data_IF_275891353076
#
_entry.id   IF_275891353076
#
_cell.length_a   1.000
_cell.length_b   1.000
_cell.length_c   1.000
_cell.angle_alpha   90.00
_cell.angle_beta   90.00
_cell.angle_gamma   90.00
#
_symmetry.space_group_name_H-M   'P 1'
#
loop_
_entity.id
_entity.type
_entity.pdbx_description
1 polymer ?
#
# COMPACT_ATOMS: atom_id res chain seq x y z
N UNK A 1 0.96 21.23 8.79
CA UNK A 1 0.95 20.09 10.15
C UNK A 1 2.23 19.43 10.27
N UNK A 2 2.72 19.65 11.54
CA UNK A 2 3.88 18.54 11.89
C UNK A 2 2.99 17.69 12.73
N UNK A 3 2.70 16.01 11.87
CA UNK A 3 2.01 15.25 12.95
C UNK A 3 2.50 14.47 13.25
N UNK A 4 2.75 14.79 14.60
CA UNK A 4 3.70 14.41 15.78
C UNK A 4 3.05 12.11 16.02
N UNK A 5 3.46 11.72 15.16
CA UNK A 5 3.07 10.37 14.97
C UNK A 5 3.70 9.14 16.16
N UNK A 6 2.68 8.70 17.04
CA UNK A 6 3.35 8.16 18.04
C UNK A 6 3.49 6.92 17.91
N UNK A 7 5.11 6.61 18.03
CA UNK A 7 5.29 5.19 17.75
C UNK A 7 4.75 4.08 18.74
N UNK A 8 4.13 2.82 18.49
CA UNK A 8 3.60 2.36 19.24
C UNK A 8 4.30 0.63 18.82
N UNK A 9 5.48 0.50 19.47
CA UNK A 9 6.38 -0.71 19.42
C UNK A 9 5.58 -2.34 19.20
N UNK A 10 4.92 -2.52 19.69
CA UNK A 10 3.78 -3.76 20.30
C UNK A 10 3.15 -4.49 19.20
N UNK A 11 3.29 -3.72 17.41
CA UNK A 11 2.41 -4.35 16.54
C UNK A 11 2.77 -5.58 15.59
N UNK A 12 3.93 -6.14 16.12
CA UNK A 12 4.93 -7.09 15.39
C UNK A 12 4.80 -7.48 13.61
N UNK A 13 4.30 -5.55 13.49
CA UNK A 13 4.22 -5.23 11.98
C UNK A 13 5.16 -4.53 11.36
N UNK A 14 6.32 -4.38 10.41
CA UNK A 14 7.57 -3.98 10.52
C UNK A 14 7.41 -2.37 10.67
N UNK A 15 8.08 -1.38 10.92
CA UNK A 15 7.94 0.06 11.21
C UNK A 15 7.08 0.94 10.12
N UNK A 16 6.45 0.30 9.04
CA UNK A 16 5.93 0.94 7.97
C UNK A 16 4.60 1.11 8.68
N UNK A 17 4.06 0.14 9.35
CA UNK A 17 2.55 -0.17 9.36
C UNK A 17 1.88 0.79 11.02
N UNK A 18 2.97 1.31 11.50
CA UNK A 18 2.77 2.68 12.84
C UNK A 18 2.63 3.60 11.78
N UNK A 19 3.08 4.29 10.41
CA UNK A 19 2.56 5.40 9.88
C UNK A 19 0.65 4.40 9.53
N UNK A 20 0.62 3.66 8.62
CA UNK A 20 -0.77 3.06 8.55
C UNK A 20 -1.26 2.81 9.36
N UNK A 21 -1.41 2.59 10.93
CA UNK A 21 -1.88 2.83 11.78
C UNK A 21 -2.26 4.07 12.51
N UNK A 22 -1.30 5.24 12.40
CA UNK A 22 -1.74 6.86 12.27
C UNK A 22 -2.79 7.04 11.82
N UNK A 23 -2.68 6.81 10.14
CA UNK A 23 -3.78 7.66 9.50
C UNK A 23 -4.88 6.66 9.55
N UNK A 24 -4.75 5.56 10.07
CA UNK A 24 -6.53 5.08 10.24
C UNK A 24 -7.23 5.26 11.07
N UNK A 25 -6.36 5.61 12.57
CA UNK A 25 -6.58 6.36 13.54
C UNK A 25 -6.93 7.67 13.42
N UNK A 26 -6.68 8.58 12.41
CA UNK A 26 -6.98 10.06 12.64
C UNK A 26 -8.55 10.03 11.11
N UNK A 27 -8.50 9.33 9.87
CA UNK A 27 -8.95 9.43 9.09
C UNK A 27 -10.00 8.00 8.84
N UNK A 28 -10.29 7.05 9.41
CA UNK A 28 -11.05 6.21 9.43
C UNK A 28 -11.25 5.67 8.52
N UNK A 29 -10.13 5.46 7.23
CA UNK A 29 -10.59 5.06 5.83
C UNK A 29 -11.65 3.74 5.97
N UNK A 30 -12.53 4.11 4.65
CA UNK A 30 -13.24 3.12 4.35
C UNK A 30 -12.79 2.56 2.75
N UNK A 31 -11.79 2.52 2.04
CA UNK A 31 -11.34 1.97 1.18
C UNK A 31 -9.82 2.28 0.99
N UNK A 32 -8.86 0.80 0.89
CA UNK A 32 -7.42 1.29 0.75
C UNK A 32 -7.29 0.54 -0.75
N UNK A 33 -6.46 1.14 -1.17
CA UNK A 33 -5.89 0.61 -2.42
C UNK A 33 -4.23 0.21 -2.21
N UNK A 34 -3.71 -0.97 -2.82
CA UNK A 34 -2.22 -1.38 -2.59
C UNK A 34 -1.53 -1.55 -3.89
N UNK A 35 -0.66 -0.87 -4.31
CA UNK A 35 -0.19 -1.37 -5.28
C UNK A 35 1.74 -1.79 -5.29
N UNK A 36 1.48 -3.29 -5.83
CA UNK A 36 2.46 -4.09 -5.06
C UNK A 36 2.00 -4.80 -3.55
N UNK A 37 1.33 -6.18 -4.07
CA UNK A 37 0.39 -6.74 -2.61
C UNK A 37 1.01 -7.76 -2.66
N UNK A 38 2.22 -8.18 -3.24
CA UNK A 38 3.27 -9.45 -3.25
C UNK A 38 2.05 -10.86 -2.71
N UNK A 39 2.22 -11.31 -1.43
CA UNK A 39 1.33 -12.34 -0.58
C UNK A 39 0.23 -11.25 0.31
N UNK A 40 -0.04 -10.21 -0.15
CA UNK A 40 -1.02 -9.86 0.67
C UNK A 40 -0.98 -9.66 2.22
N UNK A 41 0.27 -9.73 2.34
CA UNK A 41 0.41 -9.69 4.31
C UNK A 41 0.07 -8.31 4.74
N UNK A 42 0.97 -6.89 3.91
CA UNK A 42 0.58 -5.63 4.17
C UNK A 42 -0.92 -5.38 4.32
N UNK A 43 -1.28 -5.49 3.15
CA UNK A 43 -3.03 -5.02 2.80
C UNK A 43 -3.73 -5.59 3.54
N UNK A 44 -3.58 -6.85 3.91
CA UNK A 44 -4.75 -7.73 4.97
C UNK A 44 -4.50 -7.20 6.47
N UNK A 45 -3.10 -6.64 6.74
CA UNK A 45 -3.01 -6.22 8.26
C UNK A 45 -3.64 -4.63 8.22
N UNK A 46 -3.27 -4.16 7.31
CA UNK A 46 -4.32 -2.79 7.16
C UNK A 46 -5.40 -2.62 7.45
N UNK A 47 -6.28 -3.45 6.42
CA UNK A 47 -8.18 -4.35 6.33
C UNK A 47 -7.92 -4.01 7.62
N UNK A 48 -7.49 -5.37 8.30
CA UNK A 48 -7.78 -5.85 9.13
C UNK A 48 -8.03 -4.71 10.44
N UNK A 49 -7.07 -3.95 10.18
CA UNK A 49 -6.75 -2.68 11.59
C UNK A 49 -7.80 -1.16 11.28
N UNK A 50 -7.88 -1.16 10.14
CA UNK A 50 -9.20 0.18 9.56
C UNK A 50 -10.71 -0.78 9.88
N UNK A 51 -11.26 -1.99 9.75
CA UNK A 51 -12.24 -2.47 10.47
C UNK A 51 -12.36 -2.39 12.02
N UNK A 52 -11.53 -2.11 12.66
CA UNK A 52 -11.89 -1.76 14.08
C UNK A 52 -12.59 -0.85 14.48
N UNK A 53 -12.56 0.10 12.85
CA UNK A 53 -13.39 1.44 13.54
C UNK A 53 -14.63 1.47 12.18
N UNK A 54 -14.63 0.69 11.06
CA UNK A 54 -15.49 0.66 10.14
C UNK A 54 -15.91 -0.52 10.66
N UNK A 55 -17.55 -0.94 9.76
CA UNK A 55 -17.88 -1.87 9.29
C UNK A 55 -18.00 -2.10 7.89
N UNK A 56 -17.76 -1.31 7.22
CA UNK A 56 -17.83 -1.46 5.77
C UNK A 56 -16.61 -1.07 5.07
N UNK A 57 -15.53 -2.27 4.71
CA UNK A 57 -14.73 -1.94 3.89
C UNK A 57 -14.08 -2.02 2.54
N UNK A 58 -13.71 -1.62 1.82
CA UNK A 58 -13.33 -1.73 0.62
C UNK A 58 -11.83 -1.86 -0.20
N UNK A 59 -10.99 -2.99 -0.47
CA UNK A 59 -9.86 -2.93 -0.34
C UNK A 59 -9.76 -3.59 -2.53
N UNK A 60 -8.98 -2.91 -2.93
CA UNK A 60 -8.41 -2.95 -4.30
C UNK A 60 -6.62 -3.22 -4.28
N UNK A 61 -6.11 -4.43 -4.71
CA UNK A 61 -4.60 -4.91 -4.82
C UNK A 61 -4.47 -5.27 -6.16
N UNK A 62 -2.83 -4.61 -6.76
CA UNK A 62 -2.45 -4.94 -7.71
C UNK A 62 -1.01 -5.16 -7.65
N UNK A 63 -1.18 -6.20 -8.50
CA UNK A 63 0.32 -6.93 -8.73
C UNK A 63 0.64 -7.53 -9.78
N UNK A 64 1.82 -7.51 -10.00
CA UNK A 64 2.01 -8.53 -11.22
C UNK A 64 1.97 -10.04 -10.61
N UNK A 65 2.30 -10.34 -9.59
CA UNK A 65 2.75 -11.52 -8.96
C UNK A 65 3.15 -12.74 -9.84
N UNK A 66 2.63 -13.74 -10.07
CA UNK A 66 3.66 -14.64 -11.22
C UNK A 66 4.11 -14.43 -11.97
N UNK A 67 3.39 -13.31 -12.89
CA UNK A 67 3.51 -12.33 -14.22
C UNK A 67 4.93 -11.79 -14.23
N UNK A 68 5.70 -11.66 -13.15
CA UNK A 68 7.04 -10.96 -13.08
C UNK A 68 8.27 -11.94 -13.63
N UNK A 69 8.98 -11.50 -14.76
CA UNK A 69 9.67 -12.46 -15.30
C UNK A 69 11.58 -11.49 -14.76
N UNK A 70 12.43 -11.85 -14.70
CA UNK A 70 13.89 -11.43 -14.84
C UNK A 70 14.22 -10.28 -15.02
N UNK A 71 13.95 -9.41 -16.08
CA UNK A 71 14.07 -8.33 -16.75
C UNK A 71 13.36 -7.36 -15.67
N UNK A 72 11.59 -7.66 -15.33
CA UNK A 72 10.66 -7.04 -14.49
C UNK A 72 11.73 -7.04 -12.71
N UNK A 73 12.13 -8.28 -12.73
CA UNK A 73 13.25 -8.72 -11.08
C UNK A 73 14.06 -7.47 -11.01
N UNK A 74 14.88 -7.63 -12.27
CA UNK A 74 15.98 -6.61 -12.65
C UNK A 74 15.94 -5.00 -11.55
N UNK A 75 14.31 -4.34 -13.25
CA UNK A 75 14.15 -3.27 -13.06
C UNK A 75 13.58 -2.52 -12.10
N UNK A 76 12.35 -3.57 -11.85
CA UNK A 76 11.23 -2.71 -10.66
C UNK A 76 11.24 -3.29 -9.28
N UNK A 77 11.82 -4.98 -9.26
CA UNK A 77 11.89 -5.11 -7.85
C UNK A 77 13.09 -5.36 -7.29
N UNK A 78 14.11 -4.65 -7.68
CA UNK A 78 15.43 -4.83 -6.99
C UNK A 78 16.11 -6.82 -6.75
N UNK A 79 15.62 -7.84 -7.10
CA UNK A 79 15.87 -8.64 -6.99
C UNK A 79 14.69 -9.52 -5.56
N UNK A 80 13.48 -9.25 -5.20
CA UNK A 80 12.73 -9.70 -4.39
C UNK A 80 11.97 -10.62 -5.21
N UNK A 81 11.62 -11.65 -4.53
CA UNK A 81 10.69 -12.98 -4.89
C UNK A 81 9.61 -12.45 -6.19
N UNK A 82 8.90 -12.91 -6.94
CA UNK A 82 8.03 -12.34 -7.31
C UNK A 82 6.29 -12.95 -5.96
N UNK A 83 5.74 -11.81 -6.05
CA UNK A 83 4.46 -12.22 -5.52
C UNK A 83 3.60 -13.12 -5.97
N UNK A 84 2.68 -14.64 -5.10
CA UNK A 84 1.88 -15.05 -5.45
C UNK A 84 0.51 -15.16 -5.01
N UNK A 85 -0.36 -14.86 -6.45
CA UNK A 85 -2.08 -14.82 -6.03
C UNK A 85 -2.82 -15.39 -5.25
N UNK A 86 -2.50 -16.97 -5.50
CA UNK A 86 -3.19 -17.52 -4.70
C UNK A 86 -3.00 -17.42 -3.10
N UNK A 87 -1.56 -17.29 -3.04
CA UNK A 87 -1.34 -16.65 -1.22
C UNK A 87 -2.14 -15.43 -0.95
N UNK A 88 -2.27 -14.40 -1.70
CA UNK A 88 -3.02 -13.07 -1.34
C UNK A 88 -4.44 -13.77 -1.57
N UNK A 89 -5.07 -13.97 -2.57
CA UNK A 89 -6.08 -14.47 -2.57
C UNK A 89 -7.00 -15.12 -1.21
N UNK A 90 -6.08 -16.08 -0.52
CA UNK A 90 -6.50 -16.90 0.18
C UNK A 90 -6.28 -16.40 1.72
N UNK A 91 -5.08 -14.99 1.70
CA UNK A 91 -5.36 -14.28 2.72
C UNK A 91 -6.80 -13.33 3.32
N UNK A 92 -7.00 -12.64 2.08
CA UNK A 92 -7.91 -11.99 1.89
C UNK A 92 -9.51 -12.62 2.25
N UNK A 93 -9.50 -13.73 1.54
CA UNK A 93 -10.44 -14.65 1.63
C UNK A 93 -10.97 -15.14 3.26
N UNK A 94 -9.80 -15.53 3.95
CA UNK A 94 -9.27 -15.65 5.32
C UNK A 94 -10.16 -14.16 6.31
N UNK A 95 -9.04 -13.13 5.95
CA UNK A 95 -9.99 -12.39 6.14
C UNK A 95 -11.34 -11.77 6.10
N UNK A 96 -12.12 -12.04 4.99
CA UNK A 96 -13.53 -11.54 4.93
C UNK A 96 -14.42 -12.27 5.91
N UNK A 97 -14.27 -13.98 5.92
CA UNK A 97 -14.97 -14.35 6.41
C UNK A 97 -14.61 -14.56 7.81
N UNK A 98 -13.43 -14.21 8.31
CA UNK A 98 -13.29 -13.67 9.56
C UNK A 98 -14.34 -12.36 10.10
N UNK A 99 -14.15 -11.28 9.31
CA UNK A 99 -14.76 -10.20 9.58
C UNK A 99 -16.24 -10.26 9.21
N UNK A 100 -16.89 -11.21 8.53
CA UNK A 100 -18.46 -11.57 8.06
C UNK A 100 -18.56 -11.95 9.75
N UNK A 101 -17.92 -13.10 10.60
CA UNK A 101 -18.32 -13.55 11.65
C UNK A 101 -18.26 -12.43 12.95
N UNK A 102 -17.60 -11.59 12.77
CA UNK A 102 -17.85 -10.02 13.89
C UNK A 102 -18.53 -8.74 13.35
N UNK A 103 -19.75 -9.24 12.54
CA UNK A 103 -20.55 -8.52 11.62
C UNK A 103 -20.25 -7.25 10.59
N UNK A 104 -18.72 -7.61 10.54
CA UNK A 104 -18.10 -6.81 9.76
C UNK A 104 -18.30 -7.32 8.30
N UNK A 105 -18.24 -6.21 7.33
CA UNK A 105 -17.95 -6.46 5.83
C UNK A 105 -16.79 -6.19 5.10
N UNK A 106 -15.59 -6.92 4.47
CA UNK A 106 -14.97 -6.76 3.55
C UNK A 106 -15.18 -6.81 2.36
N UNK A 107 -15.00 -6.09 1.50
CA UNK A 107 -14.98 -6.42 -0.08
C UNK A 107 -13.79 -6.23 -0.65
N UNK A 108 -13.32 -7.13 -1.98
CA UNK A 108 -11.79 -6.79 -2.15
C UNK A 108 -12.05 -7.26 -3.68
N UNK A 109 -11.09 -6.63 -4.17
CA UNK A 109 -10.29 -7.24 -6.01
C UNK A 109 -8.87 -7.52 -5.86
N UNK A 110 -8.52 -8.56 -6.53
CA UNK A 110 -7.19 -8.48 -6.68
C UNK A 110 -7.02 -8.84 -7.84
N UNK A 111 -6.19 -7.55 -8.40
CA UNK A 111 -5.58 -7.60 -9.52
C UNK A 111 -4.32 -7.43 -10.39
N UNK A 112 -4.02 -9.33 -11.26
CA UNK A 112 -2.97 -9.32 -11.38
C UNK A 112 -2.73 -8.75 -13.19
N UNK A 113 -1.01 -8.39 -12.97
CA UNK A 113 -0.73 -7.65 -14.19
C UNK A 113 -0.33 -6.51 -13.76
N UNK A 114 0.27 -5.82 -15.20
CA UNK A 114 0.89 -4.65 -15.00
C UNK A 114 -0.40 -3.36 -14.71
N UNK A 115 0.05 -2.33 -14.17
CA UNK A 115 -0.90 -1.58 -13.43
C UNK A 115 -1.30 -0.61 -14.73
N UNK A 116 -0.69 -0.49 -16.15
CA UNK A 116 -0.95 0.25 -17.02
C UNK A 116 -1.96 -0.85 -17.72
N UNK A 117 -1.74 -1.65 -17.29
CA UNK A 117 -3.19 -2.70 -18.09
C UNK A 117 -4.36 -2.85 -17.15
N UNK A 118 -4.42 -3.02 -15.46
CA UNK A 118 -5.49 -3.21 -15.08
C UNK A 118 -5.65 -1.34 -14.07
N UNK A 119 -5.09 -0.92 -13.58
CA UNK A 119 -5.04 0.35 -12.84
C UNK A 119 -5.81 1.39 -13.96
N UNK A 120 -7.20 1.89 -13.34
CA UNK A 120 -7.71 3.15 -13.83
C UNK A 120 -7.87 4.37 -13.30
N UNK A 121 -8.25 4.94 -13.46
CA UNK A 121 -8.38 6.56 -12.64
C UNK A 121 -9.52 6.19 -11.16
N UNK A 122 -8.42 6.19 -10.12
CA UNK A 122 -9.63 5.95 -9.01
C UNK A 122 -9.33 6.59 -7.57
N UNK A 123 -10.34 6.78 -6.95
CA UNK A 123 -9.92 7.52 -5.66
C UNK A 123 -10.10 6.19 -4.31
N UNK A 124 -9.65 6.70 -3.47
CA UNK A 124 -9.23 5.59 -2.23
C UNK A 124 -9.25 6.52 -1.24
N UNK A 125 -9.38 6.28 0.08
CA UNK A 125 -9.21 6.79 1.29
C UNK A 125 -7.96 7.11 1.72
N UNK A 126 -7.18 5.63 1.13
CA UNK A 126 -5.89 5.14 1.64
C UNK A 126 -5.05 4.80 0.47
N UNK A 127 -3.88 4.80 0.19
CA UNK A 127 -3.15 4.12 -1.19
C UNK A 127 -1.98 3.72 -0.32
N UNK A 128 -1.13 2.72 -0.98
CA UNK A 128 0.36 2.26 -1.00
C UNK A 128 0.80 1.89 -1.85
N UNK A 129 2.07 2.76 -2.36
CA UNK A 129 2.70 2.67 -3.63
C UNK A 129 3.56 1.68 -2.95
N UNK A 130 3.91 0.32 -3.60
CA UNK A 130 4.68 -0.23 -2.98
C UNK A 130 5.34 -1.44 -4.16
N UNK A 131 5.27 -0.81 -5.21
CA UNK A 131 5.01 -1.74 -6.68
C UNK A 131 6.74 -1.44 -7.52
N UNK A 132 6.91 -0.96 -8.40
CA UNK A 132 7.74 -0.77 -9.49
C UNK A 132 8.32 0.59 -8.92
N UNK A 133 9.75 0.63 -8.91
CA UNK A 133 10.80 1.16 -8.62
C UNK A 133 11.58 2.29 -9.70
N UNK A 134 11.09 1.78 -10.69
CA UNK A 134 11.39 3.43 -11.83
C UNK A 134 10.70 4.81 -11.83
N UNK A 135 11.17 5.76 -11.79
CA UNK A 135 10.65 6.46 -12.13
C UNK A 135 8.62 6.65 -12.83
N UNK A 136 9.07 6.47 -14.01
CA UNK A 136 8.16 6.56 -14.65
C UNK A 136 6.87 5.36 -14.59
N UNK A 137 7.36 4.27 -13.69
CA UNK A 137 6.11 3.43 -13.14
C UNK A 137 5.89 3.97 -11.45
N UNK A 138 6.26 4.78 -10.76
CA UNK A 138 5.85 5.24 -9.81
C UNK A 138 4.72 7.06 -9.92
N UNK A 139 5.25 7.81 -11.11
CA UNK A 139 4.51 8.21 -11.77
C UNK A 139 2.74 7.94 -12.30
N UNK A 140 3.31 6.51 -13.05
CA UNK A 140 2.30 6.13 -13.73
C UNK A 140 1.38 6.18 -12.26
N UNK A 141 1.68 5.15 -11.28
CA UNK A 141 0.76 4.69 -10.29
C UNK A 141 -0.04 6.21 -9.80
N UNK A 142 1.21 6.73 -9.27
CA UNK A 142 0.45 8.31 -8.30
C UNK A 142 -0.29 8.44 -9.33
N UNK A 143 -0.48 9.38 -10.60
CA UNK A 143 -1.53 9.73 -11.36
C UNK A 143 -2.66 9.02 -11.23
N UNK A 144 -3.00 8.15 -11.38
CA UNK A 144 -4.59 7.17 -11.50
C UNK A 144 -4.51 7.45 -10.26
N UNK A 145 -4.12 7.19 -8.97
CA UNK A 145 -4.87 7.83 -7.80
C UNK A 145 -4.32 8.96 -6.83
N UNK A 146 -3.98 9.87 -7.85
CA UNK A 146 -3.74 11.20 -6.87
C UNK A 146 -4.57 12.01 -6.74
N UNK A 147 -5.95 11.64 -7.01
CA UNK A 147 -7.10 12.50 -6.28
C UNK A 147 -7.63 11.82 -4.33
N UNK A 148 -6.61 10.54 -4.17
CA UNK A 148 -6.73 9.91 -3.14
C UNK A 148 -6.52 10.57 -1.73
N UNK A 149 -6.90 10.71 -0.73
CA UNK A 149 -6.70 11.27 0.78
C UNK A 149 -5.50 11.27 1.36
N UNK A 150 -4.92 10.12 1.54
CA UNK A 150 -3.39 9.59 1.81
C UNK A 150 -2.68 8.64 1.08
N UNK A 151 -1.74 9.05 0.52
CA UNK A 151 -1.14 8.01 -0.39
C UNK A 151 0.29 7.94 0.30
N UNK A 152 1.01 6.99 0.78
CA UNK A 152 2.44 6.55 0.68
C UNK A 152 2.96 5.68 -0.23
N UNK A 153 4.24 6.07 -0.28
CA UNK A 153 4.85 5.87 -0.90
C UNK A 153 6.15 4.66 -0.31
N UNK A 154 6.49 3.32 -0.66
CA UNK A 154 7.13 2.91 0.29
C UNK A 154 8.94 2.93 -0.73
N UNK A 155 10.07 2.64 0.01
CA UNK A 155 11.34 2.40 -1.02
C UNK A 155 11.91 3.90 -1.15
N UNK A 156 11.45 5.31 -0.64
CA UNK A 156 12.06 6.55 -0.84
C UNK A 156 13.42 6.61 -0.80
N UNK A 157 14.26 5.32 -0.58
CA UNK A 157 15.19 5.54 -0.79
C UNK A 157 16.19 5.12 -1.89
N UNK A 158 15.81 4.72 -2.56
CA UNK A 158 15.61 4.75 -3.87
C UNK A 158 15.96 6.11 -4.78
N UNK A 159 16.54 5.86 -5.55
CA UNK A 159 16.96 7.84 -6.17
C UNK A 159 15.82 7.70 -7.04
N UNK A 160 15.33 6.85 -8.12
CA UNK A 160 14.10 6.93 -8.95
C UNK A 160 12.59 7.26 -8.21
N UNK A 161 12.64 6.67 -7.01
CA UNK A 161 11.55 6.80 -6.06
C UNK A 161 11.19 8.07 -5.39
N UNK A 162 12.27 8.39 -5.12
CA UNK A 162 12.82 9.62 -4.79
C UNK A 162 12.70 10.68 -4.82
N UNK A 163 12.69 10.83 -6.54
CA UNK A 163 12.75 12.16 -7.43
C UNK A 163 11.44 12.15 -7.98
N UNK A 164 10.48 11.02 -8.06
CA UNK A 164 9.37 10.61 -8.02
C UNK A 164 8.37 11.22 -6.72
N UNK A 165 8.76 10.99 -5.57
CA UNK A 165 8.16 11.75 -4.44
C UNK A 165 8.63 12.93 -4.71
N UNK A 166 9.97 13.70 -4.77
CA UNK A 166 10.35 15.01 -4.83
C UNK A 166 9.05 15.84 -5.20
N UNK A 167 9.30 15.37 -6.81
CA UNK A 167 8.52 16.09 -7.89
C UNK A 167 6.81 16.14 -7.91
N UNK A 168 6.46 15.07 -6.96
CA UNK A 168 5.08 14.73 -6.62
C UNK A 168 4.71 15.67 -5.13
N UNK A 169 5.63 16.18 -4.29
CA UNK A 169 5.51 17.20 -2.75
C UNK A 169 5.10 16.26 -1.97
N UNK A 170 5.56 14.92 -1.90
CA UNK A 170 5.46 13.90 -0.84
C UNK A 170 6.16 14.36 0.43
N UNK A 171 6.04 14.50 1.36
CA UNK A 171 7.02 14.30 2.72
C UNK A 171 7.50 13.23 3.31
N UNK A 172 8.95 13.16 3.08
CA UNK A 172 9.61 12.51 3.28
C UNK A 172 9.56 11.86 4.67
N UNK A 173 9.45 10.32 5.73
CA UNK A 173 8.99 10.12 6.92
C UNK A 173 10.48 9.38 7.37
N UNK A 174 10.81 10.34 8.41
CA UNK A 174 11.95 9.68 9.04
C UNK A 174 12.00 8.70 10.26
N UNK A 175 12.64 7.30 9.65
CA UNK A 175 12.35 6.30 10.53
C UNK A 175 14.00 6.53 11.54
N UNK A 176 13.77 6.14 12.53
CA UNK A 176 14.71 6.25 13.91
C UNK A 176 15.40 5.24 13.50
N UNK A 177 14.59 3.95 12.89
CA UNK A 177 15.62 2.56 13.30
C UNK A 177 15.90 1.68 11.76
N UNK A 178 15.40 2.36 10.32
CA UNK A 178 15.51 1.64 9.76
C UNK A 178 16.46 2.46 8.11
N UNK A 179 17.05 1.75 8.17
CA UNK A 179 17.89 2.63 6.32
C UNK A 179 16.77 2.71 5.50
N UNK A 180 15.84 2.00 5.12
CA UNK A 180 14.60 2.08 4.34
C UNK A 180 13.93 3.13 4.24
N UNK A 181 13.28 4.22 3.57
CA UNK A 181 12.16 5.55 3.85
C UNK A 181 11.00 5.20 3.17
N UNK A 182 9.78 5.97 3.60
CA UNK A 182 8.43 5.98 3.45
C UNK A 182 8.67 7.70 3.15
N UNK A 183 7.68 7.46 2.06
CA UNK A 183 6.71 9.38 1.79
C UNK A 183 5.38 9.16 2.19
N UNK A 184 4.72 10.44 2.19
CA UNK A 184 3.58 10.37 2.52
C UNK A 184 3.23 11.94 1.52
N UNK A 185 1.92 11.56 0.98
CA UNK A 185 0.80 12.47 0.54
C UNK A 185 -0.39 12.89 1.09
N UNK A 186 -0.45 13.89 1.61
CA UNK A 186 -2.13 14.31 2.16
C UNK A 186 -2.86 15.30 1.47
N UNK A 187 -3.90 14.53 0.91
CA UNK A 187 -4.71 15.75 0.27
C UNK A 187 -5.78 16.41 0.81
N UNK A 188 -6.17 17.26 0.77
CA UNK A 188 -6.77 18.23 1.83
C UNK A 188 -8.80 18.41 1.04
#
# INVERSE_FOLDING_TARGET
>A
MNINWPIDHDMGLGWRHQYFRTAIDLYKPKSFCEIGCHTGKSGTTVVQYALQYVDDFFFDGYDLFELANDDTHKQEINGKGSGNYEACLGRFTKLRDRSKKQGKRLTFNLHKGFTQDTLTDKFFDMVFIDGGHSYDTVMYDYDKVKNSKVIFFDDYDIPDVQKACDEIGATNLITWKSKKKLAVLIND
#
